data_IF_290491673186
#
_entry.id   IF_290491673186
#
_cell.length_a   1.000
_cell.length_b   1.000
_cell.length_c   1.000
_cell.angle_alpha   90.00
_cell.angle_beta   90.00
_cell.angle_gamma   90.00
#
_symmetry.space_group_name_H-M   'P 1'
#
loop_
_entity.id
_entity.type
_entity.pdbx_description
1 polymer ?
#
# COMPACT_ATOMS: atom_id res chain seq x y z
N UNK A 1 10.28 18.79 22.81
CA UNK A 1 10.69 16.85 23.09
C UNK A 1 12.10 16.24 22.77
N UNK A 2 11.99 15.75 23.81
CA UNK A 2 12.79 14.75 23.67
C UNK A 2 12.70 13.15 23.20
N UNK A 3 13.71 12.69 22.62
CA UNK A 3 13.66 11.08 21.93
C UNK A 3 12.30 10.19 22.72
N UNK A 4 12.63 10.63 24.41
CA UNK A 4 12.17 9.58 24.92
C UNK A 4 10.42 9.28 25.14
N UNK A 5 10.32 10.93 24.44
CA UNK A 5 8.83 11.11 24.32
C UNK A 5 8.48 10.55 22.90
N UNK A 6 9.05 10.20 22.12
CA UNK A 6 8.39 9.67 20.34
C UNK A 6 8.56 8.19 20.71
N UNK A 7 9.04 7.38 21.85
CA UNK A 7 9.44 5.98 21.90
C UNK A 7 8.09 5.35 21.85
N UNK A 8 6.62 6.57 22.70
CA UNK A 8 5.18 5.45 22.63
C UNK A 8 4.56 6.60 21.50
N UNK A 9 5.02 6.98 21.03
CA UNK A 9 4.13 7.56 19.95
C UNK A 9 3.14 6.92 18.89
N UNK A 10 2.65 6.13 18.84
CA UNK A 10 1.39 5.14 17.83
C UNK A 10 1.26 5.78 16.39
N UNK A 11 1.73 7.10 16.26
CA UNK A 11 1.53 7.39 14.65
C UNK A 11 3.60 7.09 14.32
N UNK A 12 4.32 7.59 15.21
CA UNK A 12 5.96 7.38 14.48
C UNK A 12 6.56 6.22 14.57
N UNK A 13 5.19 5.48 15.58
CA UNK A 13 5.87 4.11 15.94
C UNK A 13 5.19 3.04 14.00
N UNK A 14 4.03 3.70 13.60
CA UNK A 14 3.57 3.40 12.68
C UNK A 14 4.48 3.86 11.30
N UNK A 15 4.69 4.98 11.36
CA UNK A 15 5.56 5.56 10.20
C UNK A 15 7.10 4.76 10.35
N UNK A 16 7.48 4.57 11.68
CA UNK A 16 8.64 3.59 11.43
C UNK A 16 8.48 2.32 11.00
N UNK A 17 7.20 0.98 10.61
CA UNK A 17 7.26 0.36 10.00
C UNK A 17 6.80 0.59 8.90
N UNK A 18 6.23 1.55 8.61
CA UNK A 18 6.21 1.72 6.97
C UNK A 18 7.98 2.28 6.39
N UNK A 19 8.77 3.18 7.18
CA UNK A 19 9.50 3.42 6.64
C UNK A 19 10.66 1.28 6.85
N UNK A 20 10.10 0.97 7.62
CA UNK A 20 11.23 -0.14 7.74
C UNK A 20 10.83 -1.50 6.06
N UNK A 21 9.95 -0.92 5.45
CA UNK A 21 9.11 -1.68 4.36
C UNK A 21 10.01 -1.06 3.19
N UNK A 22 10.42 0.34 3.49
CA UNK A 22 12.03 1.21 2.05
C UNK A 22 13.13 1.49 2.52
N UNK A 23 13.55 0.22 2.91
CA UNK A 23 14.95 0.13 3.00
C UNK A 23 15.94 0.73 2.11
N UNK A 24 15.37 0.96 0.72
CA UNK A 24 15.77 1.85 -0.86
C UNK A 24 15.85 3.34 -0.08
N UNK A 25 14.91 3.61 0.46
CA UNK A 25 15.13 5.28 0.51
C UNK A 25 16.09 5.29 1.88
N UNK A 26 15.82 4.53 3.11
CA UNK A 26 17.11 4.86 3.89
C UNK A 26 18.32 4.39 3.79
N UNK A 27 18.63 3.62 2.49
CA UNK A 27 19.96 3.22 2.64
C UNK A 27 19.93 4.68 0.93
N UNK A 28 19.53 5.21 0.66
CA UNK A 28 20.13 6.60 -0.07
C UNK A 28 19.89 7.15 0.69
N UNK A 29 18.94 7.55 1.84
CA UNK A 29 19.29 8.94 2.58
C UNK A 29 20.15 8.74 3.51
N UNK A 30 20.62 7.50 4.25
CA UNK A 30 22.19 7.29 4.81
C UNK A 30 23.28 7.27 3.91
N UNK A 31 23.34 7.00 2.84
CA UNK A 31 24.29 7.25 1.39
C UNK A 31 24.78 8.85 1.46
N UNK A 32 23.90 9.17 1.05
CA UNK A 32 23.73 10.92 0.95
C UNK A 32 24.19 11.82 1.69
N UNK A 33 23.67 11.45 3.03
CA UNK A 33 24.12 12.48 4.13
C UNK A 33 25.05 11.83 5.18
N UNK A 34 25.90 11.31 4.86
CA UNK A 34 26.53 10.25 5.91
C UNK A 34 28.07 10.18 4.90
N UNK A 35 28.90 10.69 5.35
CA UNK A 35 30.69 10.16 5.15
C UNK A 35 31.11 8.83 5.65
N UNK A 36 30.12 8.15 6.49
CA UNK A 36 30.49 6.91 6.69
C UNK A 36 31.15 5.95 5.67
N UNK A 37 32.19 5.50 5.87
CA UNK A 37 33.13 4.98 5.35
C UNK A 37 32.22 3.40 4.82
N UNK A 38 31.72 2.78 5.80
CA UNK A 38 30.89 2.08 5.46
C UNK A 38 29.88 1.94 4.26
N UNK A 39 29.65 3.25 3.68
CA UNK A 39 28.04 3.59 2.72
C UNK A 39 28.89 4.02 1.50
N UNK A 40 30.56 4.29 1.63
CA UNK A 40 31.28 4.64 0.63
C UNK A 40 32.41 3.98 0.86
N UNK A 41 32.61 2.85 0.14
CA UNK A 41 33.66 1.81 0.16
C UNK A 41 34.96 2.67 -0.66
N UNK A 42 36.36 2.28 -0.35
CA UNK A 42 37.27 3.38 -0.88
C UNK A 42 37.18 2.23 -2.69
N UNK A 43 37.10 3.25 -3.88
CA UNK A 43 37.33 2.89 -5.02
C UNK A 43 38.17 2.11 -4.97
N UNK A 44 38.33 0.92 -6.60
CA UNK A 44 38.97 -0.43 -6.13
C UNK A 44 40.48 0.42 -6.78
N UNK A 45 41.29 -0.41 -6.28
CA UNK A 45 42.74 0.07 -6.35
C UNK A 45 42.80 -0.36 -8.00
N UNK A 46 43.61 0.62 -9.24
CA UNK A 46 43.75 0.60 -10.02
C UNK A 46 44.61 -0.33 -10.92
N UNK A 47 44.95 -1.32 -9.99
CA UNK A 47 45.44 -2.59 -10.20
C UNK A 47 44.78 -3.78 -10.09
N UNK A 48 44.45 -4.35 -11.50
CA UNK A 48 43.47 -5.31 -11.77
C UNK A 48 43.67 -6.88 -11.10
N UNK A 49 45.05 -6.43 -10.92
CA UNK A 49 45.94 -8.05 -10.14
C UNK A 49 45.63 -7.99 -8.21
N UNK A 50 45.00 -6.95 -7.99
CA UNK A 50 44.59 -7.14 -6.82
C UNK A 50 43.69 -7.03 -6.30
N UNK A 51 42.96 -7.69 -6.85
CA UNK A 51 41.51 -8.11 -6.52
C UNK A 51 41.44 -8.10 -5.06
N UNK A 52 40.43 -7.17 -3.99
CA UNK A 52 40.51 -7.10 -2.70
C UNK A 52 39.07 -7.85 -2.83
N UNK A 53 38.90 -9.03 -1.89
CA UNK A 53 37.62 -9.61 -1.91
C UNK A 53 35.96 -8.89 -1.83
N UNK A 54 35.87 -9.61 -3.10
CA UNK A 54 34.16 -8.74 -3.31
C UNK A 54 33.30 -8.97 -2.55
N UNK A 55 33.51 -9.15 -0.94
CA UNK A 55 32.84 -9.28 -0.36
C UNK A 55 32.71 -7.38 0.53
N UNK A 56 31.56 -6.77 -0.78
CA UNK A 56 31.09 -5.05 0.48
C UNK A 56 30.43 -5.91 1.56
N UNK A 57 30.85 -5.69 3.24
CA UNK A 57 30.15 -5.40 4.24
C UNK A 57 29.01 -5.53 4.05
N UNK A 58 28.08 -6.89 4.70
CA UNK A 58 26.53 -6.92 4.78
C UNK A 58 26.28 -5.62 5.81
N UNK A 59 25.48 -4.52 5.09
CA UNK A 59 25.31 -3.08 6.33
C UNK A 59 23.78 -3.26 6.36
N UNK A 60 23.46 -3.74 7.45
CA UNK A 60 22.14 -3.48 7.89
C UNK A 60 21.89 -2.58 8.18
N UNK A 61 20.52 -1.82 7.69
CA UNK A 61 19.66 -0.45 7.96
C UNK A 61 18.62 -0.47 8.98
N UNK A 62 18.72 -0.48 10.39
CA UNK A 62 17.54 -0.01 10.52
C UNK A 62 17.27 1.86 11.71
N UNK A 63 16.17 1.88 11.70
CA UNK A 63 15.39 2.82 12.54
C UNK A 63 15.67 2.65 14.05
N UNK A 64 16.37 3.38 14.32
CA UNK A 64 16.14 3.10 16.25
C UNK A 64 14.70 3.46 16.64
N UNK A 65 14.76 2.95 18.06
CA UNK A 65 13.81 3.16 18.83
C UNK A 65 13.71 4.90 19.05
N UNK A 66 12.17 5.51 18.91
CA UNK A 66 12.21 6.86 19.97
C UNK A 66 12.51 7.98 18.09
N UNK A 67 12.91 6.84 17.23
CA UNK A 67 13.42 7.71 15.48
C UNK A 67 11.93 7.12 14.33
N UNK A 68 11.65 7.82 13.81
CA UNK A 68 11.71 8.72 13.57
C UNK A 68 11.34 9.91 14.65
N UNK A 69 12.13 11.30 15.12
CA UNK A 69 11.44 12.25 15.45
C UNK A 69 10.73 13.41 14.76
N UNK A 70 9.95 14.34 15.14
CA UNK A 70 9.99 16.05 14.44
C UNK A 70 10.95 16.59 13.45
N UNK A 71 11.75 16.60 13.98
CA UNK A 71 13.19 17.13 13.17
C UNK A 71 14.62 16.51 12.71
N UNK A 72 14.39 15.13 12.77
CA UNK A 72 15.59 13.78 12.56
C UNK A 72 15.09 12.98 12.25
N UNK A 73 15.81 12.35 11.17
CA UNK A 73 15.62 10.84 10.98
C UNK A 73 17.02 9.91 11.73
N UNK A 74 16.53 9.26 12.83
CA UNK A 74 17.50 8.52 12.98
C UNK A 74 17.68 6.91 12.35
N UNK A 75 19.04 6.49 11.86
CA UNK A 75 19.30 5.37 10.82
C UNK A 75 20.29 4.74 11.57
N UNK A 76 20.52 3.53 12.08
CA UNK A 76 21.36 2.53 12.58
C UNK A 76 22.20 2.16 11.54
N UNK A 77 23.06 1.81 11.10
CA UNK A 77 23.85 1.22 10.12
C UNK A 77 24.80 0.10 11.11
N UNK A 78 24.33 -1.17 10.90
CA UNK A 78 25.09 -2.37 11.47
C UNK A 78 25.68 -3.31 10.82
N UNK A 79 27.05 -3.13 11.04
CA UNK A 79 27.75 -4.92 10.29
C UNK A 79 28.19 -5.54 11.32
N UNK A 80 29.07 -6.53 10.90
CA UNK A 80 29.43 -7.73 11.81
C UNK A 80 30.55 -6.76 12.77
N UNK A 81 30.85 -6.14 12.37
CA UNK A 81 32.28 -5.34 13.24
C UNK A 81 31.79 -4.20 14.05
N UNK A 82 31.01 -3.40 13.47
CA UNK A 82 31.07 -2.09 13.90
C UNK A 82 29.26 -1.42 14.22
N UNK A 83 28.39 -0.92 14.76
CA UNK A 83 27.70 -0.36 14.69
C UNK A 83 27.48 1.18 15.00
N UNK A 84 26.78 1.65 14.28
CA UNK A 84 27.09 3.25 13.45
C UNK A 84 25.71 4.09 13.74
N UNK A 85 25.41 4.63 14.96
CA UNK A 85 23.70 5.98 14.42
C UNK A 85 24.00 6.77 14.21
N UNK A 86 23.16 7.15 13.18
CA UNK A 86 23.41 8.61 12.45
C UNK A 86 22.24 8.86 12.46
N UNK A 87 21.85 10.44 12.75
CA UNK A 87 20.80 11.30 13.26
C UNK A 87 20.74 12.40 11.49
N UNK A 88 20.03 12.38 11.27
CA UNK A 88 20.31 12.90 9.60
C UNK A 88 18.87 14.19 9.91
N UNK A 89 19.32 15.40 10.00
CA UNK A 89 18.28 16.85 10.25
C UNK A 89 17.54 16.56 9.18
N UNK A 90 15.90 16.66 9.39
CA UNK A 90 14.95 16.78 8.19
C UNK A 90 15.30 18.36 7.79
N UNK A 91 15.10 18.60 6.77
CA UNK A 91 15.07 19.34 6.11
C UNK A 91 14.30 20.97 6.49
N UNK A 92 12.91 20.60 7.14
CA UNK A 92 12.47 21.19 8.14
C UNK A 92 11.86 20.96 9.29
N UNK A 93 11.46 21.32 10.36
CA UNK A 93 11.00 20.75 11.45
C UNK A 93 9.52 20.59 11.23
N UNK A 94 9.55 19.38 11.46
CA UNK A 94 7.80 18.92 11.27
C UNK A 94 6.65 19.19 12.34
N UNK A 95 5.70 19.27 12.20
CA UNK A 95 4.99 19.66 12.90
C UNK A 95 3.52 18.40 13.65
N UNK A 96 4.10 17.69 12.54
CA UNK A 96 3.10 16.58 12.35
C UNK A 96 3.60 15.14 11.86
N UNK A 97 3.28 14.12 12.33
CA UNK A 97 4.11 12.76 11.97
C UNK A 97 3.59 11.99 10.25
N UNK A 98 2.38 13.29 10.05
CA UNK A 98 2.62 12.86 8.56
C UNK A 98 3.38 14.10 7.82
N UNK A 99 4.12 15.31 8.00
CA UNK A 99 4.69 15.69 8.01
C UNK A 99 6.17 15.19 7.60
N UNK A 100 6.38 14.61 9.17
CA UNK A 100 7.73 13.91 9.02
C UNK A 100 7.88 12.87 8.24
N UNK A 101 6.98 11.76 7.65
CA UNK A 101 6.52 10.92 6.74
C UNK A 101 6.98 11.27 5.29
N UNK A 102 6.22 12.72 4.61
CA UNK A 102 6.29 13.10 3.97
C UNK A 102 8.00 13.98 3.30
N UNK A 103 8.46 14.35 4.35
CA UNK A 103 9.98 15.04 4.41
C UNK A 103 10.73 13.45 4.41
N UNK A 104 10.49 12.45 5.00
CA UNK A 104 11.43 11.66 4.69
C UNK A 104 11.32 10.95 3.46
N UNK A 105 10.28 10.67 3.23
CA UNK A 105 10.07 9.94 1.66
C UNK A 105 10.64 11.06 0.40
N UNK A 106 10.30 12.10 0.51
CA UNK A 106 10.89 13.10 0.00
C UNK A 106 12.28 13.46 -0.17
N UNK A 107 13.19 13.27 1.01
CA UNK A 107 14.40 13.13 1.11
C UNK A 107 15.10 11.82 0.55
N UNK A 108 14.39 10.79 0.48
CA UNK A 108 14.84 9.40 0.41
C UNK A 108 14.35 9.37 -1.63
N UNK A 109 13.64 9.89 -2.09
CA UNK A 109 13.27 9.96 -3.55
C UNK A 109 14.12 10.68 -3.98
N UNK A 110 14.09 12.02 -3.75
CA UNK A 110 15.78 12.91 -3.96
C UNK A 110 16.86 12.27 -4.10
N UNK A 111 17.02 11.45 -2.90
CA UNK A 111 18.80 10.91 -2.80
C UNK A 111 18.70 10.03 -3.86
N UNK A 112 17.63 8.81 -4.32
CA UNK A 112 17.98 8.12 -5.15
C UNK A 112 17.95 8.64 -6.46
N UNK A 113 17.59 10.11 -6.67
CA UNK A 113 17.80 11.16 -7.73
C UNK A 113 18.99 11.82 -8.05
N UNK A 114 19.47 11.79 -7.00
CA UNK A 114 20.94 12.23 -6.77
C UNK A 114 22.33 11.12 -7.20
N UNK A 115 21.45 9.88 -6.83
CA UNK A 115 22.82 8.83 -7.72
C UNK A 115 22.06 7.96 -8.53
N UNK A 116 21.08 9.17 -9.55
CA UNK A 116 20.74 8.47 -11.00
C UNK A 116 19.80 7.04 -10.86
N UNK A 117 18.95 6.75 -9.95
CA UNK A 117 18.43 5.50 -9.59
C UNK A 117 17.05 6.07 -10.18
N UNK A 118 16.40 4.75 -10.98
CA UNK A 118 15.30 4.94 -12.22
C UNK A 118 14.17 4.55 -11.22
N UNK A 119 12.79 5.66 -11.12
CA UNK A 119 12.03 5.43 -10.44
C UNK A 119 11.25 3.69 -10.48
N UNK A 120 11.12 3.59 -11.90
CA UNK A 120 10.75 2.24 -12.75
C UNK A 120 11.93 1.34 -13.27
N UNK A 121 13.02 0.83 -12.07
CA UNK A 121 14.55 0.10 -12.17
C UNK A 121 13.90 -1.37 -13.53
N UNK A 122 14.77 -1.77 -14.12
CA UNK A 122 14.30 -2.84 -14.41
C UNK A 122 14.45 -3.65 -13.51
N UNK A 123 13.82 -5.17 -13.48
CA UNK A 123 14.25 -6.18 -12.33
C UNK A 123 14.20 -7.36 -13.38
N UNK A 124 15.38 -7.87 -12.55
CA UNK A 124 16.26 -8.74 -13.33
C UNK A 124 15.83 -10.56 -12.79
N UNK A 125 15.60 -10.63 -11.38
CA UNK A 125 15.85 -11.77 -11.03
C UNK A 125 14.10 -11.56 -10.21
N UNK A 126 14.14 -13.04 -9.99
CA UNK A 126 12.68 -13.82 -9.08
C UNK A 126 13.34 -13.78 -7.88
N UNK A 127 12.08 -13.09 -6.88
CA UNK A 127 12.24 -12.83 -5.36
C UNK A 127 11.00 -13.76 -4.90
N UNK A 128 11.37 -14.75 -4.06
CA UNK A 128 10.23 -15.41 -3.17
C UNK A 128 9.01 -14.51 -2.33
N UNK A 129 8.14 -14.98 -1.95
CA UNK A 129 6.71 -14.42 -1.51
C UNK A 129 7.90 -14.32 0.27
N UNK A 130 7.21 -13.65 1.03
CA UNK A 130 6.66 -13.95 2.24
C UNK A 130 5.81 -14.88 2.85
N UNK A 131 6.77 -15.79 3.99
CA UNK A 131 5.83 -16.65 4.07
C UNK A 131 4.51 -16.53 4.79
N UNK A 132 4.38 -15.06 5.42
CA UNK A 132 3.32 -14.73 5.68
C UNK A 132 2.02 -14.85 5.10
N UNK A 133 2.36 -14.63 3.48
CA UNK A 133 1.34 -14.95 2.07
C UNK A 133 1.15 -15.86 2.41
N UNK A 134 1.64 -17.17 2.38
CA UNK A 134 1.24 -18.69 2.57
C UNK A 134 -0.01 -18.76 3.27
N UNK A 135 0.10 -18.21 4.37
CA UNK A 135 -0.93 -18.23 5.39
C UNK A 135 -2.58 -18.47 4.96
N UNK A 136 -3.24 -17.25 3.63
CA UNK A 136 -4.53 -17.32 3.73
C UNK A 136 -4.47 -18.44 2.38
N UNK A 137 -3.43 -19.10 1.90
CA UNK A 137 -3.56 -20.80 1.65
C UNK A 137 -4.07 -21.61 2.26
N UNK A 138 -4.17 -21.97 3.42
CA UNK A 138 -4.97 -22.88 3.96
C UNK A 138 -6.34 -22.91 4.19
N UNK A 139 -7.47 -21.84 3.69
CA UNK A 139 -8.60 -21.86 3.87
C UNK A 139 -8.81 -22.10 2.36
N UNK A 140 -7.91 -21.61 1.22
CA UNK A 140 -8.23 -21.83 -0.07
C UNK A 140 -8.03 -23.02 -0.64
N UNK A 141 -7.32 -24.07 0.41
CA UNK A 141 -6.92 -25.67 -0.26
C UNK A 141 -8.05 -26.17 0.67
N UNK A 142 -8.46 -25.65 1.68
CA UNK A 142 -9.73 -26.55 2.71
C UNK A 142 -10.46 -26.19 1.87
N UNK A 143 -11.00 -25.09 1.35
CA UNK A 143 -12.04 -24.98 0.26
C UNK A 143 -12.11 -26.11 -1.21
N UNK A 144 -10.88 -25.72 -1.74
CA UNK A 144 -10.73 -26.83 -2.85
C UNK A 144 -10.98 -28.37 -2.24
N UNK A 145 -10.67 -28.74 -1.32
CA UNK A 145 -10.53 -29.75 -0.72
C UNK A 145 -12.34 -30.21 -0.69
N UNK A 146 -12.93 -29.70 0.09
CA UNK A 146 -13.90 -29.52 0.42
C UNK A 146 -15.15 -29.83 -0.92
N UNK A 147 -14.96 -28.42 -1.98
CA UNK A 147 -15.31 -29.12 -3.45
C UNK A 147 -15.08 -30.00 -3.89
N UNK A 148 -13.89 -30.11 -4.18
CA UNK A 148 -13.38 -31.64 -5.30
C UNK A 148 -13.26 -32.93 -4.45
N UNK A 149 -13.31 -33.05 -3.20
CA UNK A 149 -13.15 -34.41 -2.55
C UNK A 149 -14.32 -35.35 -2.82
N UNK A 150 -13.84 -36.66 -2.88
CA UNK A 150 -15.23 -37.52 -3.76
C UNK A 150 -16.42 -37.35 -2.57
N UNK A 151 -17.44 -38.02 -2.96
CA UNK A 151 -18.36 -38.07 -1.70
C UNK A 151 -18.51 -39.11 -0.76
N UNK A 152 -17.10 -40.18 -0.97
CA UNK A 152 -16.86 -41.06 -0.43
C UNK A 152 -15.57 -40.48 0.47
N UNK A 153 -15.71 -39.38 1.13
CA UNK A 153 -14.59 -38.64 1.71
C UNK A 153 -15.17 -38.83 2.82
N UNK A 154 -14.90 -39.35 3.94
CA UNK A 154 -15.50 -39.20 5.49
C UNK A 154 -15.50 -37.59 5.91
N UNK A 155 -14.04 -37.25 6.23
CA UNK A 155 -13.32 -36.29 6.44
C UNK A 155 -13.99 -34.89 5.67
N UNK A 156 -13.94 -34.97 4.51
CA UNK A 156 -15.00 -33.72 3.84
C UNK A 156 -16.19 -33.55 3.82
N UNK A 157 -16.84 -34.46 4.31
CA UNK A 157 -18.40 -35.19 4.19
C UNK A 157 -18.66 -34.31 5.91
N UNK A 158 -17.40 -34.25 6.66
CA UNK A 158 -17.78 -33.51 8.14
C UNK A 158 -17.14 -31.91 7.96
N UNK A 159 -16.49 -31.68 6.87
CA UNK A 159 -16.09 -30.30 6.91
C UNK A 159 -17.93 -29.76 5.70
N UNK A 160 -17.70 -30.45 5.02
CA UNK A 160 -18.96 -29.79 4.10
C UNK A 160 -20.12 -29.73 4.82
N UNK A 161 -20.35 -30.71 6.21
CA UNK A 161 -21.58 -31.06 6.58
C UNK A 161 -21.94 -29.53 7.59
N UNK A 162 -20.36 -29.24 8.71
CA UNK A 162 -20.08 -28.36 9.25
C UNK A 162 -20.45 -26.56 8.75
N UNK A 163 -19.53 -26.79 7.04
CA UNK A 163 -19.72 -25.16 6.28
C UNK A 163 -21.04 -25.09 6.01
N UNK A 164 -22.21 -26.04 5.31
CA UNK A 164 -23.46 -26.15 5.42
C UNK A 164 -24.26 -25.89 6.51
N UNK A 165 -24.38 -25.89 7.92
CA UNK A 165 -24.79 -25.95 9.02
C UNK A 165 -24.52 -24.41 9.78
N UNK A 166 -23.49 -24.10 9.72
CA UNK A 166 -22.81 -23.01 10.06
C UNK A 166 -22.80 -21.82 9.40
N UNK A 167 -22.18 -21.96 7.68
CA UNK A 167 -21.89 -20.99 6.61
C UNK A 167 -23.43 -20.68 5.79
N UNK A 168 -23.68 -22.07 5.23
CA UNK A 168 -24.70 -22.36 4.03
C UNK A 168 -24.32 -23.22 3.05
N UNK A 169 -25.27 -24.00 1.82
CA UNK A 169 -24.59 -24.83 0.97
C UNK A 169 -24.21 -24.44 0.19
N UNK A 170 -24.13 -23.72 -0.20
CA UNK A 170 -23.68 -23.10 -1.17
C UNK A 170 -22.14 -22.22 -1.35
N UNK A 171 -21.82 -21.84 0.07
CA UNK A 171 -20.23 -21.32 0.43
C UNK A 171 -19.40 -21.64 0.36
N UNK A 172 -19.18 -23.02 0.08
CA UNK A 172 -17.97 -23.69 -0.88
C UNK A 172 -17.76 -23.35 -2.23
N UNK A 173 -18.92 -23.30 -2.82
CA UNK A 173 -19.33 -23.52 -4.27
C UNK A 173 -18.29 -21.92 -4.65
N UNK A 174 -19.14 -20.24 -3.69
CA UNK A 174 -19.32 -19.20 -3.94
C UNK A 174 -17.59 -18.80 -3.62
N UNK A 175 -16.86 -19.59 -2.50
CA UNK A 175 -15.69 -19.60 -1.78
C UNK A 175 -15.09 -19.95 -3.09
N UNK A 176 -15.21 -21.02 -3.62
CA UNK A 176 -13.88 -21.26 -5.00
C UNK A 176 -14.33 -20.28 -5.74
N UNK A 177 -15.44 -19.76 -6.30
CA UNK A 177 -15.26 -18.40 -7.73
C UNK A 177 -14.73 -17.48 -7.06
N UNK A 178 -14.93 -17.20 -5.80
CA UNK A 178 -14.22 -15.79 -5.32
C UNK A 178 -12.56 -16.24 -5.45
N UNK A 179 -12.35 -16.90 -4.88
CA UNK A 179 -10.72 -17.48 -4.97
C UNK A 179 -9.90 -17.12 -5.95
N UNK A 180 -10.49 -18.21 -6.87
CA UNK A 180 -10.26 -18.12 -8.28
C UNK A 180 -10.71 -16.76 -9.23
N UNK A 181 -12.00 -16.48 -9.00
CA UNK A 181 -11.90 -15.21 -9.75
C UNK A 181 -10.46 -14.26 -9.61
N UNK A 182 -10.22 -14.03 -7.41
CA UNK A 182 -9.07 -12.93 -7.58
C UNK A 182 -7.90 -13.57 -7.36
N UNK A 183 -7.40 -15.09 -7.76
CA UNK A 183 -6.17 -15.53 -8.80
C UNK A 183 -5.96 -15.97 -9.84
N UNK A 184 -6.96 -16.05 -10.58
CA UNK A 184 -6.79 -16.14 -12.01
C UNK A 184 -7.31 -15.18 -13.05
N UNK A 185 -8.12 -14.01 -12.50
CA UNK A 185 -8.43 -12.99 -13.02
C UNK A 185 -7.39 -11.46 -12.46
N UNK A 186 -8.26 -11.25 -11.47
CA UNK A 186 -7.45 -9.76 -10.68
C UNK A 186 -6.79 -9.72 -10.49
N UNK A 187 -6.10 -10.75 -9.75
CA UNK A 187 -3.98 -10.66 -9.06
C UNK A 187 -2.82 -10.70 -10.28
N UNK A 188 -3.22 -11.77 -11.62
CA UNK A 188 -2.55 -11.50 -12.59
C UNK A 188 -2.75 -10.63 -13.70
N UNK A 189 -3.45 -9.86 -13.60
CA UNK A 189 -4.28 -8.48 -14.43
C UNK A 189 -3.36 -7.25 -13.56
N UNK A 190 -3.42 -7.03 -11.87
CA UNK A 190 -2.25 -6.26 -11.06
C UNK A 190 -0.92 -6.78 -11.72
N UNK A 191 -0.80 -8.06 -11.40
CA UNK A 191 0.31 -8.40 -11.31
C UNK A 191 1.30 -7.69 -13.14
N UNK A 192 0.88 -8.24 -14.21
CA UNK A 192 1.23 -8.08 -15.56
C UNK A 192 1.71 -6.39 -15.86
N UNK A 193 0.50 -5.59 -15.33
CA UNK A 193 0.90 -3.93 -14.72
C UNK A 193 2.35 -3.99 -14.18
N UNK A 194 2.91 -4.48 -13.14
CA UNK A 194 3.94 -4.23 -12.23
C UNK A 194 5.48 -5.03 -12.99
N UNK A 195 5.10 -6.33 -13.88
CA UNK A 195 6.34 -7.20 -15.01
C UNK A 195 6.24 -5.87 -15.95
N UNK A 196 5.22 -5.44 -16.44
CA UNK A 196 5.24 -4.40 -17.51
C UNK A 196 6.15 -3.16 -17.04
N UNK A 197 5.53 -2.86 -16.24
CA UNK A 197 6.52 -1.43 -15.88
C UNK A 197 7.74 -1.68 -15.47
N UNK A 198 8.33 -2.91 -15.04
CA UNK A 198 9.42 -3.08 -14.19
C UNK A 198 10.34 -4.12 -15.11
N UNK A 199 10.21 -4.05 -16.76
CA UNK A 199 10.66 -4.54 -17.68
C UNK A 199 11.00 -5.97 -17.50
N UNK A 200 10.12 -6.18 -16.79
CA UNK A 200 10.92 -7.74 -16.05
C UNK A 200 11.44 -9.08 -17.57
N UNK A 201 11.80 -9.88 -17.28
CA UNK A 201 12.47 -10.81 -18.08
C UNK A 201 10.97 -12.10 -18.75
N UNK A 202 10.86 -12.99 -19.30
CA UNK A 202 9.88 -13.68 -19.61
C UNK A 202 10.19 -14.49 -18.18
N UNK A 203 11.78 -15.48 -17.73
CA UNK A 203 11.65 -15.95 -16.94
C UNK A 203 11.11 -15.77 -15.83
N UNK A 204 11.54 -15.12 -14.69
CA UNK A 204 11.52 -13.86 -14.18
C UNK A 204 9.66 -13.78 -14.15
N UNK A 205 9.12 -13.46 -14.62
CA UNK A 205 7.93 -13.03 -15.49
C UNK A 205 6.73 -13.66 -15.04
N UNK A 206 7.23 -15.46 -15.83
CA UNK A 206 6.37 -16.37 -15.37
C UNK A 206 6.47 -17.27 -13.66
N UNK A 207 7.44 -16.44 -13.20
CA UNK A 207 7.89 -16.87 -11.80
C UNK A 207 6.77 -16.55 -10.74
N UNK A 208 6.79 -15.12 -11.12
CA UNK A 208 5.56 -14.10 -10.71
C UNK A 208 4.30 -14.25 -10.83
N UNK A 209 4.00 -14.89 -12.26
CA UNK A 209 2.85 -14.75 -12.37
C UNK A 209 2.24 -16.58 -11.69
N UNK A 210 3.51 -17.38 -11.91
CA UNK A 210 2.80 -18.58 -11.16
C UNK A 210 2.65 -18.58 -9.95
N UNK A 211 3.42 -17.45 -9.11
CA UNK A 211 3.36 -17.32 -7.68
C UNK A 211 1.82 -16.42 -7.20
N UNK A 212 1.13 -15.69 -8.01
CA UNK A 212 0.01 -14.99 -7.79
C UNK A 212 -1.06 -15.93 -8.20
N UNK A 213 -0.99 -16.98 -8.96
CA UNK A 213 -1.87 -17.78 -9.21
C UNK A 213 -1.74 -18.87 -7.84
N UNK A 214 -0.82 -19.39 -7.61
CA UNK A 214 -0.69 -19.94 -6.50
C UNK A 214 -1.24 -19.38 -5.16
N UNK A 215 -0.42 -18.05 -4.69
CA UNK A 215 -0.29 -17.46 -3.64
C UNK A 215 -1.08 -16.16 -3.19
N UNK A 216 -1.52 -16.11 -4.32
CA UNK A 216 -2.38 -14.42 -4.70
C UNK A 216 -1.48 -13.41 -4.35
N UNK A 217 -1.92 -12.60 -3.94
CA UNK A 217 -0.83 -10.94 -3.73
C UNK A 217 0.43 -11.35 -3.25
N UNK A 218 0.79 -12.55 -2.57
CA UNK A 218 2.06 -12.59 -2.17
C UNK A 218 2.84 -12.24 -3.54
N UNK A 219 2.61 -13.08 -5.02
CA UNK A 219 3.89 -12.59 -6.17
C UNK A 219 3.66 -11.33 -6.49
N UNK A 220 2.52 -10.46 -6.41
CA UNK A 220 2.58 -8.61 -5.95
C UNK A 220 3.67 -8.31 -5.26
N UNK A 221 3.64 -9.03 -3.83
CA UNK A 221 4.48 -8.53 -2.95
C UNK A 221 5.88 -8.62 -3.47
N UNK A 222 6.11 -10.02 -3.39
CA UNK A 222 7.49 -10.47 -4.54
C UNK A 222 8.16 -9.46 -5.18
N UNK A 223 7.30 -8.99 -6.49
CA UNK A 223 7.71 -7.86 -7.10
C UNK A 223 8.18 -6.96 -6.85
N UNK A 224 7.41 -6.24 -5.67
CA UNK A 224 7.43 -4.97 -5.08
C UNK A 224 8.94 -5.37 -4.09
N UNK A 225 8.69 -6.19 -3.94
CA UNK A 225 10.53 -6.45 -2.56
C UNK A 225 11.82 -6.34 -4.14
N UNK A 226 10.98 -7.07 -4.98
CA UNK A 226 12.53 -7.35 -5.75
C UNK A 226 12.61 -5.88 -6.35
N UNK A 227 11.57 -4.57 -6.64
CA UNK A 227 12.22 -3.72 -6.88
C UNK A 227 12.78 -2.87 -6.18
N UNK A 228 12.74 -3.10 -4.72
CA UNK A 228 13.56 -2.34 -3.55
C UNK A 228 14.70 -2.82 -3.86
N UNK A 229 15.12 -4.28 -4.03
CA UNK A 229 16.37 -4.90 -4.08
C UNK A 229 17.52 -4.62 -4.86
N UNK A 230 16.49 -4.21 -6.17
CA UNK A 230 17.36 -3.75 -7.50
C UNK A 230 17.79 -2.14 -7.17
N UNK A 231 16.74 -1.21 -6.88
CA UNK A 231 17.10 0.15 -6.57
C UNK A 231 18.03 0.13 -5.64
N UNK A 232 18.57 -0.60 -3.99
CA UNK A 232 19.51 -0.93 -3.29
C UNK A 232 21.07 -1.73 -4.10
N UNK A 233 20.75 -2.46 -5.04
CA UNK A 233 21.89 -2.87 -6.01
C UNK A 233 22.64 -1.77 -6.78
N UNK A 234 21.56 -1.29 -7.28
CA UNK A 234 21.83 0.04 -8.05
C UNK A 234 22.43 1.47 -7.47
N UNK A 235 21.82 1.42 -6.44
CA UNK A 235 22.72 2.65 -5.21
C UNK A 235 24.23 1.99 -4.71
N UNK A 236 24.25 0.48 -4.41
CA UNK A 236 25.58 0.31 -4.18
C UNK A 236 26.57 0.66 -5.02
N UNK A 237 26.25 0.22 -6.00
CA UNK A 237 26.99 0.42 -7.92
C UNK A 237 27.34 1.82 -7.90
N UNK A 238 26.50 2.67 -7.61
CA UNK A 238 26.80 4.05 -7.32
C UNK A 238 27.51 4.88 -7.22
N UNK A 239 28.64 5.95 -8.23
CA UNK A 239 29.71 6.84 -7.49
C UNK A 239 29.48 7.93 -7.10
N UNK A 240 29.08 8.61 -6.64
CA UNK A 240 29.27 10.61 -6.23
C UNK A 240 29.89 10.76 -7.43
N UNK A 241 30.61 10.49 -8.38
CA UNK A 241 31.33 11.32 -9.42
C UNK A 241 30.43 10.64 -11.14
N UNK A 242 29.80 9.76 -10.94
CA UNK A 242 29.33 9.26 -12.04
C UNK A 242 27.76 9.80 -12.19
N UNK A 243 27.23 10.46 -11.34
CA UNK A 243 26.07 11.27 -10.56
C UNK A 243 26.17 12.56 -11.20
N UNK A 244 27.34 13.24 -11.47
CA UNK A 244 28.09 14.74 -11.86
C UNK A 244 28.12 14.65 -13.49
N UNK A 245 28.73 13.50 -14.34
CA UNK A 245 28.53 13.52 -15.38
C UNK A 245 27.71 12.89 -16.08
N UNK A 246 26.51 12.24 -16.20
CA UNK A 246 25.36 11.85 -16.71
C UNK A 246 24.66 12.85 -16.92
N UNK A 247 24.42 12.70 -18.14
CA UNK A 247 23.08 14.15 -18.07
C UNK A 247 22.20 13.18 -17.41
N UNK A 248 21.53 14.61 -17.04
CA UNK A 248 20.16 14.36 -16.27
C UNK A 248 19.22 13.71 -17.16
N UNK A 249 18.25 12.88 -16.90
CA UNK A 249 17.46 12.14 -17.91
C UNK A 249 16.73 13.37 -18.44
N UNK A 250 16.81 13.64 -19.47
CA UNK A 250 15.95 14.55 -20.37
C UNK A 250 14.53 13.90 -20.30
N UNK A 251 13.97 13.79 -19.37
CA UNK A 251 12.41 13.34 -19.03
C UNK A 251 11.98 14.76 -20.27
N UNK A 252 11.60 13.85 -21.11
CA UNK A 252 10.73 14.99 -22.51
C UNK A 252 9.82 16.12 -21.98
N UNK A 253 9.85 16.28 -20.83
CA UNK A 253 9.48 17.90 -19.46
C UNK A 253 10.78 18.78 -19.14
N UNK A 254 12.01 18.59 -19.47
CA UNK A 254 12.88 19.36 -19.24
C UNK A 254 12.87 20.66 -20.11
N UNK A 255 11.80 21.62 -19.79
CA UNK A 255 11.91 23.21 -20.20
C UNK A 255 10.66 23.76 -18.57
N UNK A 256 11.18 23.39 -17.61
CA UNK A 256 10.36 24.29 -16.52
C UNK A 256 12.34 25.42 -16.07
N UNK A 257 11.86 26.77 -16.86
CA UNK A 257 12.69 27.13 -16.02
C UNK A 257 13.30 27.49 -15.09
N UNK A 258 14.23 27.79 -14.51
CA UNK A 258 14.75 28.47 -13.16
C UNK A 258 14.08 29.38 -12.86
N UNK A 259 13.00 29.45 -12.49
CA UNK A 259 11.91 30.33 -12.01
C UNK A 259 11.66 29.55 -10.33
N UNK A 260 12.92 29.78 -9.64
CA UNK A 260 12.69 29.65 -8.34
C UNK A 260 11.21 29.16 -7.64
N UNK A 261 11.21 27.97 -7.44
CA UNK A 261 10.01 27.51 -6.94
C UNK A 261 9.72 27.81 -5.46
N UNK A 262 9.53 28.54 -4.74
CA UNK A 262 9.46 29.60 -3.92
C UNK A 262 8.25 28.14 -3.55
N UNK A 263 7.82 27.97 -2.32
CA UNK A 263 7.78 26.49 -2.29
C UNK A 263 6.22 26.73 -1.21
N UNK A 264 5.46 26.65 -2.01
CA UNK A 264 3.97 28.00 -1.65
C UNK A 264 3.38 26.79 -0.89
N UNK A 265 3.63 26.93 0.73
CA UNK A 265 2.64 25.99 1.53
C UNK A 265 1.23 25.79 1.72
N UNK A 266 1.68 24.27 0.16
CA UNK A 266 0.05 23.81 0.01
C UNK A 266 -0.30 23.03 1.33
N UNK A 267 -0.97 23.39 1.94
CA UNK A 267 -1.46 22.71 3.38
C UNK A 267 -1.51 20.99 3.48
N UNK A 268 -0.84 20.19 4.45
CA UNK A 268 -0.76 19.02 3.97
C UNK A 268 -2.53 18.71 4.65
N UNK A 269 -3.33 19.31 4.85
CA UNK A 269 -4.82 18.94 4.94
C UNK A 269 -5.16 20.00 4.27
N UNK A 270 -5.29 20.28 3.29
CA UNK A 270 -6.41 21.52 2.38
C UNK A 270 -7.45 21.43 3.30
N UNK A 271 -8.33 22.96 3.64
CA UNK A 271 -9.99 22.72 3.98
C UNK A 271 -10.15 22.12 2.38
N UNK A 272 -11.32 20.88 3.12
CA UNK A 272 -12.20 21.06 1.96
C UNK A 272 -13.65 21.59 2.40
N UNK A 273 -14.06 22.32 1.69
CA UNK A 273 -15.63 22.73 1.42
C UNK A 273 -16.72 22.66 0.46
N UNK A 274 -16.38 21.83 0.03
CA UNK A 274 -17.15 20.92 -1.46
C UNK A 274 -17.60 19.13 -1.14
N UNK A 275 -18.83 19.23 -1.44
CA UNK A 275 -18.56 17.58 -1.40
C UNK A 275 -18.33 17.30 -3.01
N UNK A 276 -17.66 16.14 -3.01
CA UNK A 276 -17.46 15.44 -4.29
C UNK A 276 -18.26 14.20 -4.25
N UNK A 277 -19.44 14.05 -5.35
CA UNK A 277 -19.66 12.85 -5.11
C UNK A 277 -19.18 11.33 -5.95
N UNK A 278 -19.35 10.34 -5.08
CA UNK A 278 -18.63 9.20 -5.94
C UNK A 278 -18.91 8.78 -7.32
N UNK A 279 -18.05 8.41 -8.36
CA UNK A 279 -18.37 7.79 -9.41
C UNK A 279 -19.26 6.87 -9.68
N UNK A 280 -20.14 6.62 -10.71
CA UNK A 280 -21.33 5.79 -10.83
C UNK A 280 -21.30 4.51 -10.93
N UNK A 281 -19.78 4.00 -10.64
CA UNK A 281 -19.33 2.45 -10.20
C UNK A 281 -19.00 1.67 -8.99
N UNK A 282 -18.80 3.00 -8.04
CA UNK A 282 -19.43 2.38 -6.64
C UNK A 282 -20.56 2.43 -6.20
N UNK A 283 -21.54 3.30 -7.07
CA UNK A 283 -22.70 3.14 -6.84
C UNK A 283 -23.39 1.74 -7.38
N UNK A 284 -22.90 0.93 -7.98
CA UNK A 284 -23.34 -0.35 -8.13
C UNK A 284 -23.73 -1.38 -7.29
N UNK A 285 -22.76 -1.21 -6.06
CA UNK A 285 -22.99 -1.82 -4.51
C UNK A 285 -23.98 -1.41 -3.60
N UNK A 286 -24.51 -0.50 -4.26
CA UNK A 286 -26.12 -0.26 -3.65
C UNK A 286 -26.94 -1.22 -3.96
N UNK A 287 -26.88 -2.11 -5.22
CA UNK A 287 -27.99 -2.63 -5.92
C UNK A 287 -28.12 -3.98 -5.09
N UNK A 288 -26.46 -4.60 -4.65
CA UNK A 288 -26.79 -5.78 -3.50
C UNK A 288 -27.13 -5.48 -1.70
N UNK A 289 -26.93 -4.10 -1.93
CA UNK A 289 -26.86 -3.67 -0.19
C UNK A 289 -28.60 -3.53 -0.28
N UNK A 290 -29.11 -2.65 -0.86
CA UNK A 290 -30.81 -2.59 -0.88
C UNK A 290 -31.23 -3.61 -0.83
N UNK A 291 -31.00 -4.85 -1.75
CA UNK A 291 -31.54 -6.12 -1.93
C UNK A 291 -31.34 -7.22 -0.72
N UNK A 292 -30.28 -6.65 -0.13
CA UNK A 292 -30.39 -7.63 1.33
C UNK A 292 -30.57 -6.91 2.78
N UNK A 293 -30.78 -5.15 2.55
CA UNK A 293 -31.38 -4.79 3.45
C UNK A 293 -33.09 -4.56 3.26
N UNK A 294 -33.86 -5.05 2.10
CA UNK A 294 -34.94 -5.00 1.63
C UNK A 294 -35.38 -6.76 2.40
N UNK A 295 -34.79 -8.02 1.31
CA UNK A 295 -34.61 -8.88 2.07
C UNK A 295 -34.59 -9.19 4.03
N UNK A 296 -34.19 -8.73 4.32
CA UNK A 296 -33.68 -8.81 6.27
C UNK A 296 -35.06 -8.15 6.41
N UNK A 297 -35.18 -6.55 6.23
CA UNK A 297 -36.17 -5.87 6.81
C UNK A 297 -37.68 -5.96 6.44
N UNK A 298 -37.89 -6.16 5.06
CA UNK A 298 -39.37 -6.30 4.71
C UNK A 298 -40.46 -7.78 5.73
N UNK A 299 -41.56 -7.08 6.06
CA UNK A 299 -42.06 -7.74 6.67
C UNK A 299 -42.44 -8.85 5.94
N UNK A 300 -42.88 -9.87 7.27
CA UNK A 300 -43.33 -11.36 6.71
C UNK A 300 -44.77 -11.60 5.41
N UNK A 301 -45.00 -10.61 5.74
CA UNK A 301 -46.38 -10.66 5.26
C UNK A 301 -45.98 -10.16 3.63
N UNK A 302 -44.50 -9.79 2.95
CA UNK A 302 -44.43 -9.41 1.66
C UNK A 302 -43.85 -10.24 0.98
N UNK A 303 -45.03 -10.62 -0.38
CA UNK A 303 -44.94 -11.84 -0.78
C UNK A 303 -43.44 -11.95 -1.69
N UNK A 304 -42.84 -10.66 -2.00
CA UNK A 304 -41.45 -10.80 -3.00
C UNK A 304 -40.32 -11.24 -2.19
N UNK A 305 -40.25 -9.94 -0.61
CA UNK A 305 -39.04 -10.74 -0.21
C UNK A 305 -39.09 -11.89 0.51
N UNK A 306 -40.26 -12.44 0.75
CA UNK A 306 -40.35 -14.32 1.06
C UNK A 306 -39.95 -14.83 -0.11
N UNK A 307 -40.11 -14.45 -1.30
CA UNK A 307 -39.83 -14.78 -1.93
C UNK A 307 -38.24 -14.99 -2.58
N UNK A 308 -37.36 -13.62 -2.29
CA UNK A 308 -36.38 -13.41 -2.30
C UNK A 308 -35.36 -13.56 -1.02
N UNK A 309 -36.05 -13.92 -0.57
CA UNK A 309 -35.32 -14.23 1.25
C UNK A 309 -35.50 -16.12 1.01
N UNK A 310 -36.37 -16.69 0.19
CA UNK A 310 -36.63 -18.21 0.52
C UNK A 310 -35.31 -18.80 -0.90
N UNK A 311 -35.60 -17.36 -2.10
CA UNK A 311 -34.19 -17.69 -2.84
C UNK A 311 -32.89 -17.56 -2.72
N UNK A 312 -32.56 -16.58 -1.61
CA UNK A 312 -31.39 -16.22 -1.09
C UNK A 312 -30.79 -17.47 -0.20
N UNK A 313 -32.01 -17.77 0.69
CA UNK A 313 -31.76 -19.01 1.32
C UNK A 313 -31.64 -20.27 0.95
N UNK A 314 -32.14 -20.47 0.09
CA UNK A 314 -32.07 -21.74 -0.75
C UNK A 314 -30.67 -22.10 -1.78
N UNK A 315 -30.28 -20.43 -2.27
CA UNK A 315 -29.45 -20.62 -3.08
C UNK A 315 -27.81 -19.88 -2.44
N UNK A 316 -28.12 -19.69 -1.06
CA UNK A 316 -26.79 -19.17 -0.02
C UNK A 316 -26.49 -19.82 0.94
N UNK A 317 -28.04 -19.82 2.13
CA UNK A 317 -27.87 -20.39 3.07
C UNK A 317 -28.96 -19.46 4.19
N UNK A 318 -29.57 -20.23 4.80
CA UNK A 318 -30.40 -19.93 6.16
C UNK A 318 -30.22 -18.47 6.82
N UNK A 319 -28.82 -18.12 6.75
CA UNK A 319 -28.42 -17.09 7.60
C UNK A 319 -27.36 -16.23 6.90
N UNK A 320 -27.38 -16.61 5.40
CA UNK A 320 -26.56 -15.55 4.67
C UNK A 320 -27.23 -13.90 4.79
N UNK A 321 -28.47 -14.09 4.64
CA UNK A 321 -28.92 -12.37 4.75
C UNK A 321 -28.70 -11.82 5.74
N UNK A 322 -29.03 -12.49 7.28
CA UNK A 322 -28.84 -12.04 8.50
C UNK A 322 -27.12 -11.72 8.78
N UNK A 323 -26.04 -12.52 8.01
CA UNK A 323 -24.85 -12.43 8.47
C UNK A 323 -23.90 -11.10 7.34
N UNK A 324 -24.77 -10.95 5.99
CA UNK A 324 -24.19 -9.66 5.33
C UNK A 324 -24.74 -8.53 6.10
N UNK A 325 -26.11 -8.42 6.45
CA UNK A 325 -26.65 -7.03 7.05
C UNK A 325 -26.08 -7.06 8.11
N UNK A 326 -25.30 -8.03 9.30
CA UNK A 326 -24.69 -7.84 10.84
C UNK A 326 -23.25 -7.17 10.01
N UNK A 327 -22.31 -7.75 8.82
CA UNK A 327 -21.28 -7.20 8.80
C UNK A 327 -21.37 -5.85 7.62
N UNK A 328 -22.60 -5.90 6.60
CA UNK A 328 -22.59 -4.48 6.02
C UNK A 328 -22.93 -3.43 7.30
N UNK A 329 -24.07 -3.73 8.37
CA UNK A 329 -24.23 -2.41 9.26
C UNK A 329 -22.68 -2.33 10.19
N UNK A 330 -22.15 -3.35 10.40
CA UNK A 330 -20.96 -3.20 11.18
C UNK A 330 -19.91 -2.01 10.32
N UNK A 331 -19.66 -2.40 8.97
CA UNK A 331 -18.80 -1.93 8.53
C UNK A 331 -19.39 -0.30 8.01
N UNK A 332 -20.30 -0.10 7.15
CA UNK A 332 -21.20 1.58 7.04
C UNK A 332 -21.75 2.10 7.99
N UNK A 333 -22.15 1.52 9.02
CA UNK A 333 -22.68 2.34 10.38
C UNK A 333 -21.54 2.40 11.66
N UNK A 334 -20.95 1.85 11.71
CA UNK A 334 -19.64 1.76 12.56
C UNK A 334 -17.89 2.09 12.35
N UNK A 335 -17.27 1.47 11.41
CA UNK A 335 -16.03 0.91 10.60
C UNK A 335 -15.47 2.27 10.02
N UNK A 336 -16.54 2.67 8.82
CA UNK A 336 -16.51 3.50 7.64
C UNK A 336 -16.33 4.73 8.12
N UNK A 337 -17.51 4.90 9.45
CA UNK A 337 -17.86 6.14 9.25
C UNK A 337 -17.22 7.02 10.27
N UNK A 338 -16.23 6.05 11.76
CA UNK A 338 -15.34 6.26 11.90
C UNK A 338 -13.89 6.80 11.64
N UNK A 339 -13.64 5.60 10.31
CA UNK A 339 -12.58 6.39 9.37
C UNK A 339 -12.96 7.86 8.41
N UNK A 340 -13.64 7.84 8.07
CA UNK A 340 -13.90 9.12 7.71
C UNK A 340 -14.44 10.35 8.38
N UNK A 341 -14.83 10.53 9.65
CA UNK A 341 -14.90 11.32 10.88
C UNK A 341 -13.54 11.83 11.23
N UNK A 342 -12.61 10.62 11.05
CA UNK A 342 -11.35 11.49 11.45
C UNK A 342 -10.78 12.15 10.57
N UNK A 343 -10.74 11.63 8.98
CA UNK A 343 -10.23 12.47 7.90
C UNK A 343 -11.27 13.96 7.76
N UNK A 344 -12.53 13.93 8.12
CA UNK A 344 -13.26 15.54 7.70
C UNK A 344 -12.71 16.15 8.90
N UNK A 345 -12.49 15.67 9.99
CA UNK A 345 -12.04 16.80 11.17
C UNK A 345 -10.66 17.44 10.86
N UNK A 346 -9.82 15.96 10.25
CA UNK A 346 -8.52 16.41 9.86
C UNK A 346 -8.59 17.32 8.64
N UNK A 347 -9.13 17.41 8.07
CA UNK A 347 -9.51 18.34 6.42
C UNK A 347 -9.95 19.79 6.86
N UNK A 348 -10.64 19.90 8.41
CA UNK A 348 -11.28 21.05 8.81
C UNK A 348 -12.66 21.56 8.06
N UNK A 349 -13.61 20.20 7.40
CA UNK A 349 -14.33 20.35 6.32
C UNK A 349 -15.75 20.88 7.48
N UNK A 350 -16.87 21.51 6.53
CA UNK A 350 -17.44 22.23 7.01
C UNK A 350 -19.09 20.85 8.02
N UNK A 351 -19.47 21.66 8.85
CA UNK A 351 -20.95 20.51 8.95
C UNK A 351 -21.28 20.07 8.20
N UNK A 352 -22.00 21.00 7.18
CA UNK A 352 -23.29 20.53 6.45
C UNK A 352 -22.26 19.72 5.20
N UNK A 353 -20.77 19.89 4.48
CA UNK A 353 -20.29 18.54 4.13
C UNK A 353 -19.85 18.00 4.77
N UNK A 354 -19.53 17.77 5.67
CA UNK A 354 -19.32 16.53 6.47
C UNK A 354 -20.78 15.68 6.21
N UNK A 355 -21.57 16.37 6.41
CA UNK A 355 -22.56 15.18 7.02
C UNK A 355 -22.98 14.59 5.60
N UNK A 356 -23.00 15.37 4.54
CA UNK A 356 -22.81 14.78 3.41
C UNK A 356 -21.84 13.56 2.89
N UNK A 357 -20.63 13.76 3.12
CA UNK A 357 -19.66 12.72 3.63
C UNK A 357 -19.92 11.25 4.21
N UNK A 358 -20.99 11.67 5.34
CA UNK A 358 -21.26 10.38 6.45
C UNK A 358 -22.31 10.25 5.67
N UNK A 359 -22.82 10.67 5.22
CA UNK A 359 -24.48 10.10 5.08
C UNK A 359 -23.63 9.39 3.84
N UNK A 360 -22.80 9.20 2.62
CA UNK A 360 -22.56 8.58 1.77
C UNK A 360 -21.55 7.84 2.18
N UNK A 361 -21.13 7.53 3.12
CA UNK A 361 -20.30 6.54 3.39
C UNK A 361 -21.46 5.31 4.39
N UNK A 362 -22.34 5.80 4.89
CA UNK A 362 -23.43 4.88 5.37
C UNK A 362 -24.30 4.29 4.36
N UNK A 363 -24.73 4.86 3.28
CA UNK A 363 -25.23 4.40 2.37
C UNK A 363 -24.25 3.62 1.21
N UNK A 364 -23.06 4.28 0.83
CA UNK A 364 -22.09 3.34 0.02
C UNK A 364 -20.93 2.85 0.22
N UNK A 365 -20.59 3.19 1.20
CA UNK A 365 -19.48 2.22 2.32
C UNK A 365 -18.33 3.40 2.37
N UNK A 366 -17.17 2.45 1.48
CA UNK A 366 -16.11 3.14 1.42
C UNK A 366 -15.75 3.09 0.32
N UNK A 367 -16.26 4.14 -0.91
CA UNK A 367 -17.24 4.38 -2.04
C UNK A 367 -17.44 5.88 -1.65
N UNK A 368 -17.63 6.12 -0.50
CA UNK A 368 -17.62 7.59 0.27
C UNK A 368 -16.55 8.05 0.64
N UNK A 369 -15.36 7.28 0.97
CA UNK A 369 -14.00 7.68 1.76
C UNK A 369 -13.30 7.78 0.38
N UNK A 370 -13.55 7.03 -0.83
CA UNK A 370 -13.14 7.42 -1.60
C UNK A 370 -13.14 8.89 -2.98
N UNK A 371 -14.19 9.10 -2.51
CA UNK A 371 -14.69 10.37 -3.06
C UNK A 371 -14.30 11.41 -2.04
N UNK A 372 -14.47 11.25 -0.82
CA UNK A 372 -13.27 12.19 -0.16
C UNK A 372 -11.90 12.59 -0.29
N UNK A 373 -11.02 11.48 -0.49
CA UNK A 373 -9.76 11.35 -1.04
C UNK A 373 -9.75 11.94 -2.15
N UNK A 374 -10.57 11.73 -2.90
CA UNK A 374 -10.35 12.63 -4.67
C UNK A 374 -10.72 13.52 -4.28
N UNK A 375 -11.83 14.51 -3.22
CA UNK A 375 -11.80 15.94 -3.66
C UNK A 375 -10.68 16.28 -2.65
N UNK A 376 -9.89 15.82 -1.68
CA UNK A 376 -8.30 16.13 -1.51
C UNK A 376 -7.72 16.49 -2.16
N UNK A 377 -7.31 15.29 -3.18
CA UNK A 377 -5.72 15.10 -4.68
C UNK A 377 -6.88 16.29 -5.39
N UNK A 378 -8.16 16.91 -5.68
CA UNK A 378 -8.56 17.78 -6.65
C UNK A 378 -8.57 19.24 -6.00
N UNK A 379 -8.40 19.24 -4.51
CA UNK A 379 -8.30 20.33 -3.99
C UNK A 379 -7.03 20.70 -3.72
N UNK A 380 -6.30 19.96 -3.42
CA UNK A 380 -4.66 20.33 -3.97
C UNK A 380 -4.33 20.87 -5.30
N UNK A 381 -4.64 20.02 -6.59
CA UNK A 381 -4.26 20.46 -7.52
C UNK A 381 -4.73 21.67 -8.29
N UNK A 382 -6.30 22.54 -7.68
CA UNK A 382 -6.42 23.24 -7.95
C UNK A 382 -5.82 24.40 -7.06
N UNK A 383 -5.20 24.08 -5.75
CA UNK A 383 -4.48 25.11 -5.00
C UNK A 383 -3.35 25.33 -5.85
N UNK A 384 -2.48 24.63 -6.15
CA UNK A 384 -1.43 24.22 -6.87
C UNK A 384 -1.42 25.13 -8.43
N UNK A 385 -2.95 25.15 -9.29
CA UNK A 385 -2.97 25.90 -10.12
C UNK A 385 -3.59 27.67 -9.69
N UNK A 386 -4.13 27.93 -8.56
CA UNK A 386 -4.88 29.36 -8.08
C UNK A 386 -3.62 30.32 -7.82
N UNK A 387 -2.16 30.05 -7.80
CA UNK A 387 -1.11 30.52 -7.01
C UNK A 387 -1.20 31.46 -8.45
N UNK A 388 -0.67 33.16 -8.63
CA UNK A 388 -0.64 33.80 -9.45
C UNK A 388 0.63 33.65 -10.03
N UNK A 389 0.96 33.64 -11.56
CA UNK A 389 2.22 33.69 -12.54
C UNK A 389 2.62 34.95 -11.70
N UNK A 390 3.70 35.23 -11.28
CA UNK A 390 4.15 36.43 -10.97
C UNK A 390 4.45 37.07 -12.18
N UNK A 391 4.47 38.17 -12.67
CA UNK A 391 4.26 38.98 -14.20
C UNK A 391 5.85 38.72 -14.82
N UNK A 392 5.70 38.32 -15.92
CA UNK A 392 6.48 38.34 -17.22
C UNK A 392 6.79 40.08 -17.12
#
# INVERSE_FOLDING_TARGET
MTRPDHKHDPALKSLRRHLSRRPDLLFAIAKRHSTNPLLHPPPAPLDPSKSLPATSPSVRITIPQGSPTYDALGITLKTKQREVQVDIPLRQTAKTPKEVRQSVEKMGEDALGYYGIPENPQVTSYTTPLHSYILPLIPILLNIFLFYAPSSNHYANIGRSLVHQYIGPNAIRYGILFFGSFHFIIEPLLLFRGVWRYRVPLVPSLLYLSTVVIIGFGGIDALRRAVIQERIRLLRSASPIDAKDRPLPTSTHAHVEENEFTLHNIPSHPKITHYNPPFFLPTLVLLPLSLLLFLHFAPSSNPYANTGRALVERYLGPRVVKYNVLFAGACHLIIEPLLILLKLIKHRVPLSTSLFYMMTVVAIGYGGIQAFDRAVYEERVRLLRAVPKKDQ
#
